data_IF_119574179006
#
_entry.id   IF_119574179006
#
_cell.length_a   1.000
_cell.length_b   1.000
_cell.length_c   1.000
_cell.angle_alpha   90.00
_cell.angle_beta   90.00
_cell.angle_gamma   90.00
#
_symmetry.space_group_name_H-M   'P 1'
#
loop_
_entity.id
_entity.type
_entity.pdbx_description
1 polymer ?
#
# COMPACT_ATOMS: atom_id res chain seq x y z
N UNK A 1 4.23 -12.85 -24.21
CA UNK A 1 3.52 -11.96 -24.30
C UNK A 1 2.75 -11.90 -22.75
N UNK A 2 3.64 -10.57 -22.08
CA UNK A 2 2.46 -9.72 -20.80
C UNK A 2 1.75 -9.11 -20.73
N UNK A 3 0.92 -8.52 -19.93
CA UNK A 3 -0.32 -7.47 -19.87
C UNK A 3 1.01 -6.27 -19.17
N UNK A 4 0.42 -4.96 -19.74
CA UNK A 4 0.72 -3.75 -19.11
C UNK A 4 0.23 -3.46 -17.68
N UNK A 5 0.40 -3.28 -16.54
CA UNK A 5 0.01 -3.81 -15.06
C UNK A 5 -1.14 -2.44 -15.24
N UNK A 6 -0.77 -1.06 -16.11
CA UNK A 6 -1.95 -0.11 -15.37
C UNK A 6 -2.81 0.00 -16.30
N UNK A 7 -2.89 -0.66 -17.94
CA UNK A 7 -4.15 -0.53 -18.76
C UNK A 7 -4.50 -2.07 -18.87
N UNK A 8 -3.73 -3.18 -18.97
CA UNK A 8 -3.76 -4.68 -19.56
C UNK A 8 -3.93 -4.61 -21.05
N UNK A 9 -3.05 -3.46 -21.45
CA UNK A 9 -2.96 -3.53 -23.02
C UNK A 9 -1.67 -4.90 -22.86
N UNK A 10 -1.76 -5.57 -24.38
CA UNK A 10 -0.34 -6.56 -24.21
C UNK A 10 0.79 -5.49 -24.90
N UNK A 11 1.80 -6.29 -23.91
CA UNK A 11 3.46 -5.86 -23.96
C UNK A 11 4.31 -6.91 -24.37
N UNK A 12 5.43 -6.17 -25.07
CA UNK A 12 6.41 -7.53 -24.76
C UNK A 12 7.32 -7.51 -23.86
N UNK A 13 8.00 -8.28 -23.74
CA UNK A 13 9.30 -8.47 -22.59
C UNK A 13 10.11 -7.33 -22.59
N UNK A 14 10.76 -7.04 -23.40
CA UNK A 14 11.30 -6.11 -23.98
C UNK A 14 10.94 -4.01 -23.92
N UNK A 15 9.71 -4.47 -24.23
CA UNK A 15 8.59 -2.69 -23.75
C UNK A 15 9.44 -2.47 -22.63
N UNK A 16 10.09 -0.98 -23.22
CA UNK A 16 10.39 -0.36 -22.24
C UNK A 16 8.96 0.76 -21.81
N UNK A 17 8.14 1.17 -22.61
CA UNK A 17 6.68 1.71 -22.38
C UNK A 17 5.72 0.99 -23.24
N UNK A 18 4.61 0.84 -22.67
CA UNK A 18 3.46 0.38 -22.87
C UNK A 18 3.08 0.94 -24.16
N UNK A 19 2.59 0.35 -25.42
CA UNK A 19 2.48 1.13 -26.61
C UNK A 19 0.66 1.24 -26.91
N UNK A 20 -0.22 0.59 -25.92
CA UNK A 20 -1.16 1.28 -25.45
C UNK A 20 -1.63 2.51 -24.94
N UNK A 21 -1.13 3.12 -23.91
CA UNK A 21 -1.14 3.71 -22.75
C UNK A 21 -0.29 4.82 -22.62
N UNK A 22 1.11 4.14 -23.19
CA UNK A 22 2.27 4.81 -23.16
C UNK A 22 2.94 4.99 -21.53
N UNK A 23 2.24 3.74 -20.72
CA UNK A 23 3.04 3.96 -19.55
C UNK A 23 4.29 3.11 -19.38
N UNK A 24 5.37 3.63 -18.72
CA UNK A 24 6.45 3.04 -18.60
C UNK A 24 6.73 2.10 -17.79
N UNK A 25 6.99 0.78 -18.58
CA UNK A 25 7.36 -0.63 -18.18
C UNK A 25 8.35 -0.31 -17.07
N UNK A 26 8.01 -0.15 -16.03
CA UNK A 26 9.35 0.26 -14.82
C UNK A 26 9.86 -0.64 -14.48
N UNK A 27 11.08 -1.23 -14.41
CA UNK A 27 11.89 -1.29 -12.83
C UNK A 27 11.68 0.01 -11.96
N UNK A 28 10.66 0.19 -11.12
CA UNK A 28 10.70 1.06 -9.69
C UNK A 28 11.55 0.56 -8.70
N UNK A 29 12.93 0.50 -8.72
CA UNK A 29 14.10 -0.01 -8.26
C UNK A 29 14.57 1.07 -6.78
N UNK A 30 13.58 2.52 -7.22
CA UNK A 30 13.64 3.40 -6.45
C UNK A 30 12.68 3.59 -5.36
N UNK A 31 11.80 2.66 -5.35
CA UNK A 31 10.22 3.03 -4.47
C UNK A 31 10.64 2.77 -3.09
N UNK A 32 11.20 3.55 -2.24
CA UNK A 32 10.30 2.91 -1.00
C UNK A 32 9.15 2.35 -0.45
N UNK A 33 8.82 1.06 -0.18
CA UNK A 33 8.03 0.21 0.29
C UNK A 33 7.76 -1.64 -0.12
N UNK A 34 6.68 -1.93 0.43
CA UNK A 34 6.80 -3.30 0.34
C UNK A 34 6.36 -3.81 -1.02
N UNK A 35 5.65 -3.13 -1.34
CA UNK A 35 4.64 -3.59 -2.77
C UNK A 35 5.36 -3.32 -4.07
N UNK A 36 5.11 -4.70 -4.75
CA UNK A 36 6.12 -4.83 -6.14
C UNK A 36 5.81 -3.35 -6.96
N UNK A 37 6.69 -3.03 -7.49
CA UNK A 37 6.49 -2.00 -8.80
C UNK A 37 5.45 -2.43 -9.58
N UNK A 38 5.33 -3.79 -9.82
CA UNK A 38 3.81 -3.70 -10.83
C UNK A 38 2.61 -3.84 -10.18
N UNK A 39 2.81 -4.08 -8.93
CA UNK A 39 1.42 -4.40 -8.18
C UNK A 39 1.30 -2.80 -8.07
N UNK A 40 1.90 -1.61 -8.00
CA UNK A 40 1.70 -0.63 -7.91
C UNK A 40 0.86 0.02 -8.70
N UNK A 41 1.38 -0.48 -10.02
CA UNK A 41 1.19 0.19 -11.52
C UNK A 41 -0.27 -0.12 -11.49
N UNK A 42 -0.57 -1.42 -11.20
CA UNK A 42 -1.89 -2.16 -11.63
C UNK A 42 -2.77 -0.94 -10.33
N UNK A 43 -2.61 -0.71 -9.34
CA UNK A 43 -3.66 0.04 -7.98
C UNK A 43 -3.69 1.44 -8.95
N UNK A 44 -2.45 2.20 -9.04
CA UNK A 44 -2.30 3.26 -10.31
C UNK A 44 -3.43 3.40 -11.35
N UNK A 45 -3.20 2.06 -12.32
CA UNK A 45 -4.50 1.88 -13.18
C UNK A 45 -5.58 1.84 -12.84
N UNK A 46 -6.08 1.21 -11.76
CA UNK A 46 -7.57 1.36 -11.25
C UNK A 46 -7.72 2.29 -10.73
N UNK A 47 -6.73 2.89 -9.72
CA UNK A 47 -7.52 4.64 -9.20
C UNK A 47 -7.99 5.64 -10.50
N UNK A 48 -6.97 5.29 -11.59
CA UNK A 48 -7.45 6.83 -12.73
C UNK A 48 -8.33 5.43 -13.39
N UNK A 49 -9.10 4.78 -13.55
CA UNK A 49 -10.12 4.33 -14.20
C UNK A 49 -9.27 3.64 -15.86
N UNK A 50 -8.24 3.39 -15.91
CA UNK A 50 -7.29 2.60 -16.86
C UNK A 50 -7.63 1.06 -16.81
N UNK A 51 -7.75 0.63 -15.74
CA UNK A 51 -8.17 -0.57 -15.52
C UNK A 51 -9.08 -1.13 -14.16
N UNK A 52 -9.48 -1.69 -14.29
CA UNK A 52 -10.63 -2.31 -13.33
C UNK A 52 -9.91 -2.96 -12.10
N UNK A 53 -10.84 -3.30 -11.22
CA UNK A 53 -9.82 -4.07 -9.85
C UNK A 53 -10.56 -5.84 -10.08
N UNK A 54 -9.73 -6.47 -11.12
CA UNK A 54 -9.99 -8.06 -11.48
C UNK A 54 -9.33 -8.52 -10.76
N UNK A 55 -10.15 -9.59 -9.94
CA UNK A 55 -9.83 -10.50 -9.38
C UNK A 55 -9.19 -11.46 -9.77
N UNK A 56 -8.96 -12.00 -10.91
CA UNK A 56 -8.44 -12.64 -11.99
C UNK A 56 -7.43 -12.09 -12.81
N UNK A 57 -7.15 -10.57 -12.27
CA UNK A 57 -5.66 -10.49 -13.21
C UNK A 57 -4.46 -11.14 -11.81
N UNK A 58 -3.33 -11.82 -12.62
CA UNK A 58 -2.60 -11.87 -12.25
C UNK A 58 -1.48 -11.14 -11.32
N UNK A 59 -1.69 -9.70 -11.15
CA UNK A 59 -1.46 -8.19 -10.44
C UNK A 59 -2.46 -8.32 -9.02
N UNK A 60 -3.55 -8.42 -9.34
CA UNK A 60 -4.60 -8.67 -7.91
C UNK A 60 -4.25 -9.53 -7.22
N UNK A 61 -4.25 -10.67 -7.43
CA UNK A 61 -3.27 -11.81 -6.90
C UNK A 61 -1.99 -11.89 -6.16
N UNK A 62 -1.38 -11.30 -6.67
CA UNK A 62 0.52 -10.50 -6.24
C UNK A 62 -0.07 -9.31 -4.71
N UNK A 63 -1.01 -8.71 -5.42
CA UNK A 63 -1.44 -7.41 -4.19
C UNK A 63 -1.85 -8.14 -3.05
N UNK A 64 -2.87 -8.81 -3.19
CA UNK A 64 -3.46 -9.61 -1.85
C UNK A 64 -2.25 -10.65 -1.31
N UNK A 65 -1.47 -11.30 -2.12
CA UNK A 65 -0.05 -11.94 -1.35
C UNK A 65 0.54 -10.62 -0.28
N UNK A 66 0.76 -10.09 -1.07
CA UNK A 66 1.79 -8.84 -0.71
C UNK A 66 1.58 -8.20 0.76
N UNK A 67 -0.25 -7.89 0.41
CA UNK A 67 -0.52 -7.06 1.68
C UNK A 67 -0.84 -8.72 2.71
N UNK A 68 -1.21 -9.53 2.56
CA UNK A 68 -1.34 -10.66 3.22
C UNK A 68 0.38 -10.55 4.30
N UNK A 69 1.37 -10.79 3.26
CA UNK A 69 2.64 -10.93 4.23
C UNK A 69 3.11 -9.58 4.88
N UNK A 70 2.18 -8.90 4.72
CA UNK A 70 3.05 -7.32 5.35
C UNK A 70 2.39 -7.63 6.42
N UNK A 71 0.73 -7.80 6.81
CA UNK A 71 0.14 -8.14 7.54
C UNK A 71 0.33 -9.40 8.65
N UNK A 72 0.92 -9.62 8.34
CA UNK A 72 1.77 -11.26 8.39
C UNK A 72 2.84 -10.85 9.56
N UNK A 73 3.84 -9.76 8.85
CA UNK A 73 5.08 -9.70 9.38
C UNK A 73 4.77 -8.15 10.34
N UNK A 74 3.50 -7.39 10.31
CA UNK A 74 3.09 -6.47 11.56
C UNK A 74 2.72 -7.47 12.81
N UNK A 75 2.01 -8.85 12.62
CA UNK A 75 1.62 -9.43 13.53
C UNK A 75 3.06 -9.77 14.33
N UNK A 76 3.93 -10.46 13.37
CA UNK A 76 5.41 -10.88 14.18
C UNK A 76 5.75 -10.32 14.96
N UNK A 77 5.89 -8.85 14.83
CA UNK A 77 6.80 -7.52 15.13
C UNK A 77 5.79 -7.12 16.78
N UNK A 78 4.06 -7.21 16.87
CA UNK A 78 3.68 -7.13 17.68
C UNK A 78 4.52 -7.86 18.79
N UNK A 79 4.06 -9.58 18.77
CA UNK A 79 4.92 -10.46 19.27
C UNK A 79 6.34 -10.43 20.02
N UNK A 80 7.54 -9.68 19.06
CA UNK A 80 8.53 -9.52 19.30
C UNK A 80 8.92 -8.24 20.23
N UNK A 81 7.57 -7.52 20.66
CA UNK A 81 7.91 -6.36 21.52
C UNK A 81 8.46 -4.92 20.66
N UNK A 82 8.10 -4.91 19.32
CA UNK A 82 8.85 -3.75 18.86
C UNK A 82 7.86 -2.64 18.60
N UNK A 83 8.38 -1.67 19.35
CA UNK A 83 7.52 0.05 19.17
C UNK A 83 7.56 0.38 17.60
N UNK A 84 6.39 -0.18 16.45
CA UNK A 84 6.54 0.77 15.20
C UNK A 84 6.84 2.05 15.95
N UNK A 85 6.01 3.10 16.37
CA UNK A 85 6.19 4.38 16.14
C UNK A 85 7.84 4.87 16.41
N UNK A 86 8.44 3.76 17.15
CA UNK A 86 10.19 4.26 17.25
C UNK A 86 10.74 3.93 15.91
N UNK A 87 10.47 3.13 15.35
CA UNK A 87 10.88 2.48 14.10
C UNK A 87 10.53 3.01 12.48
N UNK A 88 9.10 3.85 12.51
CA UNK A 88 8.55 4.92 11.84
C UNK A 88 9.04 6.06 12.16
N UNK A 89 10.26 7.04 12.20
CA UNK A 89 10.02 8.31 12.40
C UNK A 89 9.09 8.81 12.04
N UNK A 90 7.89 9.12 12.89
CA UNK A 90 6.09 9.51 12.92
C UNK A 90 6.51 10.60 14.03
N UNK A 91 7.37 11.75 13.77
CA UNK A 91 7.14 13.15 14.93
C UNK A 91 5.28 13.67 14.33
N UNK A 92 4.83 12.98 15.54
CA UNK A 92 3.46 13.62 15.86
C UNK A 92 3.24 15.04 16.07
N UNK A 93 4.17 15.42 16.15
CA UNK A 93 4.02 17.26 16.44
C UNK A 93 3.92 17.77 14.86
N UNK A 94 3.79 17.11 13.80
CA UNK A 94 3.80 18.16 12.49
C UNK A 94 2.28 18.15 12.32
N UNK A 95 1.88 19.04 11.96
CA UNK A 95 0.16 19.24 11.70
C UNK A 95 0.14 18.70 10.28
N UNK A 96 -0.56 18.02 10.04
CA UNK A 96 -1.03 17.62 8.34
C UNK A 96 -1.75 18.79 8.08
N UNK A 97 -0.63 19.71 7.34
CA UNK A 97 -0.89 20.77 6.63
C UNK A 97 -1.73 20.12 4.78
N UNK A 98 -2.22 21.34 4.38
CA UNK A 98 -3.16 21.00 2.93
C UNK A 98 -2.55 19.72 2.04
N UNK A 99 -3.52 19.04 1.55
CA UNK A 99 -2.90 17.72 0.32
C UNK A 99 -1.70 18.35 -0.36
N UNK A 100 -0.38 17.59 0.12
CA UNK A 100 0.51 17.40 -0.27
C UNK A 100 0.69 16.29 -1.35
N UNK A 101 1.15 16.55 -2.01
CA UNK A 101 1.50 15.19 -3.08
C UNK A 101 2.14 15.02 -2.78
N UNK A 102 2.38 13.09 -2.57
CA UNK A 102 3.02 12.15 -1.62
C UNK A 102 4.41 11.99 -2.15
N UNK A 103 4.96 12.19 -3.78
CA UNK A 103 5.68 12.32 -4.58
C UNK A 103 6.81 13.65 -4.18
N UNK A 104 5.86 14.62 -4.01
CA UNK A 104 6.73 15.62 -3.68
C UNK A 104 6.93 16.11 -1.56
N UNK A 105 5.84 15.74 -1.00
CA UNK A 105 5.72 15.25 0.78
C UNK A 105 7.82 14.49 1.17
N UNK A 106 7.70 15.58 1.95
CA UNK A 106 9.03 14.89 2.36
C UNK A 106 8.54 13.70 3.24
N UNK A 107 9.80 12.22 3.55
CA UNK A 107 9.54 11.51 4.57
C UNK A 107 8.77 11.19 5.37
N UNK A 108 8.84 11.98 6.47
CA UNK A 108 7.88 12.54 7.15
C UNK A 108 6.55 11.96 7.28
N UNK A 109 6.21 12.99 6.78
CA UNK A 109 4.95 13.46 6.16
C UNK A 109 4.31 12.54 5.03
N UNK A 110 4.84 11.94 4.02
CA UNK A 110 4.74 10.67 3.43
C UNK A 110 4.40 9.01 4.10
N UNK A 111 5.01 9.22 5.12
CA UNK A 111 4.79 7.86 6.43
C UNK A 111 3.64 8.47 6.85
N UNK A 112 3.51 9.39 7.34
CA UNK A 112 1.84 10.10 8.12
C UNK A 112 0.78 9.71 7.45
N UNK A 113 0.78 10.77 5.79
CA UNK A 113 -0.25 10.21 4.86
C UNK A 113 -0.70 8.64 4.70
N UNK A 114 0.50 8.00 4.49
CA UNK A 114 0.22 6.63 4.67
C UNK A 114 -0.30 5.83 5.72
N UNK A 115 0.15 6.11 6.67
CA UNK A 115 -0.81 5.58 7.80
C UNK A 115 -2.71 6.20 8.20
N UNK A 116 -2.41 7.65 7.82
CA UNK A 116 -3.87 7.67 7.66
C UNK A 116 -4.74 6.92 6.76
N UNK A 117 -4.42 6.47 5.38
CA UNK A 117 -4.64 5.70 4.47
C UNK A 117 -4.76 4.41 4.76
N UNK A 118 -3.93 3.89 5.39
CA UNK A 118 -4.65 2.78 6.05
C UNK A 118 -4.91 2.57 7.10
N UNK A 119 -5.74 3.47 7.74
CA UNK A 119 -6.29 3.12 8.62
C UNK A 119 -7.61 3.61 8.56
N UNK A 120 -7.78 4.62 7.49
CA UNK A 120 -8.99 4.91 6.42
C UNK A 120 -9.33 3.34 5.66
N UNK A 121 -8.79 2.88 4.88
CA UNK A 121 -9.20 1.76 4.97
C UNK A 121 -9.67 0.42 5.50
N UNK A 122 -8.72 0.39 6.88
CA UNK A 122 -8.85 -0.68 7.50
C UNK A 122 -10.44 -0.19 8.55
N UNK A 123 -10.99 1.07 8.83
CA UNK A 123 -12.01 1.32 9.49
C UNK A 123 -12.99 1.16 8.24
N UNK A 124 -13.26 1.46 6.83
CA UNK A 124 -13.90 1.35 6.02
C UNK A 124 -14.20 -0.29 5.93
N UNK A 125 -13.10 -1.20 5.38
CA UNK A 125 -13.18 -2.60 5.76
C UNK A 125 -13.96 -3.08 5.98
N UNK A 126 -13.55 -3.13 7.34
CA UNK A 126 -14.33 -3.52 8.33
C UNK A 126 -15.43 -3.12 9.05
N UNK A 127 -16.50 -3.05 8.35
CA UNK A 127 -17.58 -2.26 8.48
C UNK A 127 -18.24 -2.79 9.91
N UNK A 128 -18.63 -1.77 10.86
CA UNK A 128 -19.20 -1.86 11.90
C UNK A 128 -17.43 -1.91 13.36
N UNK A 129 -16.46 -2.27 12.65
CA UNK A 129 -15.70 -2.17 13.62
C UNK A 129 -14.92 -0.16 13.92
N UNK A 130 -15.15 0.61 14.75
CA UNK A 130 -14.61 1.38 15.19
C UNK A 130 -13.44 1.37 14.94
N UNK A 131 -12.19 2.74 14.90
CA UNK A 131 -11.01 2.76 15.30
C UNK A 131 -10.86 2.35 16.62
N UNK A 132 -11.96 2.80 17.88
CA UNK A 132 -11.94 2.28 18.96
C UNK A 132 -11.97 1.23 19.20
N UNK A 133 -12.82 0.16 18.81
CA UNK A 133 -12.68 -1.19 18.77
C UNK A 133 -11.83 -2.03 18.39
N UNK A 134 -11.07 -1.31 17.11
CA UNK A 134 -9.96 -1.76 16.83
C UNK A 134 -8.48 -1.46 17.73
N UNK A 135 -8.38 -0.87 18.34
CA UNK A 135 -7.49 -0.29 19.64
C UNK A 135 -8.06 -1.36 20.89
N UNK A 136 -9.30 -0.93 20.93
CA UNK A 136 -9.81 -1.72 22.32
C UNK A 136 -9.21 -3.98 21.75
N UNK A 137 -9.46 -4.06 20.82
CA UNK A 137 -9.06 -5.62 20.44
C UNK A 137 -7.35 -5.43 20.25
N UNK A 138 -6.81 -4.59 19.89
CA UNK A 138 -5.35 -4.89 20.15
C UNK A 138 -4.77 -4.87 22.04
N UNK A 139 -5.46 -4.11 23.10
CA UNK A 139 -5.10 -4.09 23.94
C UNK A 139 -5.21 -5.37 24.74
N UNK A 140 -6.43 -5.90 24.34
CA UNK A 140 -7.31 -6.85 24.84
C UNK A 140 -6.24 -8.50 24.11
N UNK A 141 -5.54 -7.86 23.20
CA UNK A 141 -4.58 -8.99 22.69
C UNK A 141 -3.32 -8.96 23.30
N UNK A 142 -2.76 -7.95 23.70
CA UNK A 142 -1.81 -7.61 24.32
C UNK A 142 -1.71 -8.02 25.91
N UNK A 143 -2.97 -8.01 26.65
CA UNK A 143 -3.46 -8.66 27.60
C UNK A 143 -2.92 -10.30 28.32
N UNK A 144 -3.31 -11.06 26.71
CA UNK A 144 -3.51 -12.24 26.95
C UNK A 144 -1.94 -13.01 26.71
N UNK A 145 -1.58 -12.65 26.74
CA UNK A 145 0.24 -12.93 26.58
C UNK A 145 0.77 -12.43 27.82
#
# INVERSE_FOLDING_TARGET
>A
MSECPYCGGPIAEDDRYCPRCGERQTDRGDREGFLDPAVVQYLDGIRNGARTFDPDSPYHDRFEREVAAAIGDFAHLLGAGVDLHDVLTVDQSAPIESPVDPVEADPATRQLLGLAVLLGLATESFSGVDSDELLASYHELQDRD
#
